data_IF_891979325832
#
_entry.id   IF_891979325832
#
_cell.length_a   1.000
_cell.length_b   1.000
_cell.length_c   1.000
_cell.angle_alpha   90.00
_cell.angle_beta   90.00
_cell.angle_gamma   90.00
#
_symmetry.space_group_name_H-M   'P 1'
#
loop_
_entity.id
_entity.type
_entity.pdbx_description
1 polymer ?
#
# COMPACT_ATOMS: atom_id res chain seq x y z
N UNK A 1 -27.82 -82.81 11.16
CA UNK A 1 -27.04 -82.50 10.82
C UNK A 1 -26.80 -81.66 9.61
N UNK A 2 -26.10 -80.78 9.89
CA UNK A 2 -25.56 -79.41 9.06
C UNK A 2 -26.61 -79.32 7.62
N UNK A 3 -26.68 -78.29 7.27
CA UNK A 3 -26.97 -77.09 6.45
C UNK A 3 -26.55 -76.11 6.84
N UNK A 4 -25.45 -75.22 6.42
CA UNK A 4 -24.96 -74.17 7.05
C UNK A 4 -25.60 -72.97 6.10
N UNK A 5 -26.04 -71.97 6.44
CA UNK A 5 -26.76 -71.05 5.38
C UNK A 5 -25.82 -69.92 5.23
N UNK A 6 -24.98 -69.79 4.37
CA UNK A 6 -24.29 -68.80 3.94
C UNK A 6 -24.44 -67.45 3.81
N UNK A 7 -24.09 -66.93 4.50
CA UNK A 7 -23.93 -65.17 4.29
C UNK A 7 -22.63 -64.52 3.68
N UNK A 8 -22.90 -64.21 2.68
CA UNK A 8 -22.34 -63.40 2.07
C UNK A 8 -22.09 -62.01 2.43
N UNK A 9 -20.79 -61.93 3.30
CA UNK A 9 -20.33 -60.39 3.79
C UNK A 9 -20.14 -59.85 2.85
N UNK A 10 -20.55 -58.74 2.14
CA UNK A 10 -20.15 -58.01 1.08
C UNK A 10 -19.40 -56.76 1.52
N UNK A 11 -18.13 -56.29 1.78
CA UNK A 11 -16.62 -56.04 2.35
C UNK A 11 -17.14 -54.50 1.43
N UNK A 12 -18.06 -53.67 1.93
CA UNK A 12 -18.07 -52.43 1.44
C UNK A 12 -16.45 -51.10 1.20
N UNK A 13 -15.99 -51.74 0.40
CA UNK A 13 -14.50 -50.76 0.73
C UNK A 13 -14.82 -49.22 0.38
N UNK A 14 -15.27 -48.54 1.32
CA UNK A 14 -15.54 -47.09 1.50
C UNK A 14 -13.97 -46.43 1.37
N UNK A 15 -13.73 -46.48 0.10
CA UNK A 15 -12.23 -45.56 0.08
C UNK A 15 -12.68 -43.92 0.09
N UNK A 16 -12.52 -43.89 1.62
CA UNK A 16 -12.33 -41.64 1.92
C UNK A 16 -11.22 -41.23 1.17
N UNK A 17 -11.89 -41.14 0.04
CA UNK A 17 -10.31 -39.78 -0.96
C UNK A 17 -10.42 -38.73 0.41
N UNK A 18 -9.29 -38.63 0.93
CA UNK A 18 -9.07 -36.91 1.96
C UNK A 18 -8.43 -36.05 1.13
N UNK A 19 -9.94 -35.16 0.23
CA UNK A 19 -9.65 -34.17 0.04
C UNK A 19 -9.05 -33.04 0.80
N UNK A 20 -7.43 -33.15 1.00
CA UNK A 20 -6.66 -32.15 1.53
C UNK A 20 -6.67 -31.24 0.82
N UNK A 21 -7.60 -30.34 1.16
CA UNK A 21 -7.74 -28.98 0.88
C UNK A 21 -6.30 -28.10 1.44
N UNK A 22 -5.10 -28.26 0.85
CA UNK A 22 -4.23 -27.30 1.24
C UNK A 22 -4.31 -26.17 0.72
N UNK A 23 -5.30 -25.51 1.77
CA UNK A 23 -4.46 -23.82 2.00
C UNK A 23 -3.20 -23.48 2.33
N UNK A 24 -2.93 -23.33 0.70
CA UNK A 24 -1.12 -22.60 1.05
C UNK A 24 -1.62 -21.20 2.34
N UNK A 25 -0.38 -21.04 2.54
CA UNK A 25 0.19 -20.13 3.63
C UNK A 25 -0.62 -18.74 3.13
N UNK A 26 -1.27 -17.59 3.19
CA UNK A 26 -2.34 -16.42 2.39
C UNK A 26 -0.94 -15.47 2.78
N UNK A 27 0.34 -15.47 2.44
CA UNK A 27 0.94 -14.60 2.41
C UNK A 27 0.72 -13.20 1.92
N UNK A 28 0.91 -12.39 3.08
CA UNK A 28 0.39 -11.35 2.98
C UNK A 28 1.09 -9.80 2.97
N UNK A 29 0.75 -8.95 2.72
CA UNK A 29 1.41 -7.31 2.79
C UNK A 29 3.07 -7.06 3.23
N UNK A 30 3.28 -6.56 1.70
CA UNK A 30 4.88 -6.33 1.81
C UNK A 30 5.66 -5.19 2.55
N UNK A 31 6.76 -4.89 2.89
CA UNK A 31 7.72 -3.91 3.73
C UNK A 31 8.10 -4.40 4.89
N UNK A 32 7.69 -5.82 4.85
CA UNK A 32 9.23 -6.61 5.86
C UNK A 32 9.88 -7.96 5.52
N UNK A 33 10.98 -8.36 5.15
CA UNK A 33 11.84 -9.14 4.73
C UNK A 33 12.43 -9.65 5.76
N UNK A 34 12.17 -10.78 6.69
CA UNK A 34 13.52 -11.09 6.99
C UNK A 34 14.38 -12.09 6.72
N UNK A 35 15.24 -12.36 7.35
CA UNK A 35 16.72 -13.21 6.36
C UNK A 35 16.30 -14.69 5.69
N UNK A 36 15.32 -15.25 6.03
CA UNK A 36 14.80 -16.45 5.79
C UNK A 36 13.24 -16.56 4.82
N UNK A 37 12.99 -15.13 4.73
CA UNK A 37 11.12 -14.98 4.02
C UNK A 37 10.29 -15.80 5.12
N UNK A 38 10.60 -15.60 6.86
CA UNK A 38 9.67 -16.12 7.27
C UNK A 38 8.41 -15.87 8.06
N UNK A 39 8.91 -14.11 7.59
CA UNK A 39 7.99 -13.16 8.54
C UNK A 39 7.09 -12.66 7.43
N UNK A 40 5.22 -12.99 7.43
CA UNK A 40 4.12 -12.15 7.27
C UNK A 40 3.83 -11.28 7.82
N UNK A 41 3.64 -10.00 7.08
CA UNK A 41 2.47 -9.27 7.72
C UNK A 41 1.02 -9.38 8.06
N UNK A 42 0.25 -9.16 8.46
CA UNK A 42 -1.18 -9.74 8.70
C UNK A 42 -1.68 -8.32 7.57
N UNK A 43 -3.34 -8.15 7.71
CA UNK A 43 -3.78 -7.12 6.99
C UNK A 43 -3.60 -6.20 7.68
N UNK A 44 -2.84 -4.76 7.20
CA UNK A 44 -2.74 -3.44 7.70
C UNK A 44 -3.26 -2.39 7.75
N UNK A 45 -3.31 -2.09 8.97
CA UNK A 45 -4.58 -1.22 9.44
C UNK A 45 -3.77 -0.26 10.11
N UNK A 46 -4.14 0.86 9.60
CA UNK A 46 -3.43 2.45 9.86
C UNK A 46 -4.43 3.77 9.77
N UNK A 47 -4.17 4.76 10.51
CA UNK A 47 -4.81 6.06 11.12
C UNK A 47 -3.79 6.62 10.38
N UNK A 48 -3.93 7.66 9.88
CA UNK A 48 -3.34 8.79 9.47
C UNK A 48 -4.24 10.24 9.64
N UNK A 49 -4.70 10.69 10.68
CA UNK A 49 -5.05 11.38 11.41
C UNK A 49 -4.43 13.17 11.14
N UNK A 50 -5.12 13.98 10.76
CA UNK A 50 -4.89 15.49 10.21
C UNK A 50 -5.45 16.30 11.01
N UNK A 51 -5.19 17.54 11.73
CA UNK A 51 -5.43 18.82 12.41
C UNK A 51 -4.43 19.40 12.86
N UNK A 52 -4.89 20.69 12.90
CA UNK A 52 -3.52 21.39 13.25
C UNK A 52 -2.39 22.09 12.57
N UNK A 53 -2.17 21.47 11.23
CA UNK A 53 -1.59 21.70 10.67
C UNK A 53 -0.16 20.26 10.62
N UNK A 54 -0.65 19.12 11.48
CA UNK A 54 0.12 18.09 12.03
C UNK A 54 -0.85 17.24 11.58
N UNK A 55 0.31 15.91 10.34
CA UNK A 55 -0.62 14.63 10.37
C UNK A 55 0.32 14.19 11.96
N UNK A 56 -0.64 13.14 12.46
CA UNK A 56 -0.24 11.85 13.07
C UNK A 56 -0.80 10.17 12.47
N UNK A 57 0.73 9.94 12.45
CA UNK A 57 0.41 8.89 11.66
C UNK A 57 0.48 7.72 12.43
N UNK A 58 -0.34 6.62 12.61
CA UNK A 58 -0.39 5.64 13.47
C UNK A 58 -0.38 4.19 12.65
N UNK A 59 0.70 3.72 12.92
CA UNK A 59 0.50 1.87 12.55
C UNK A 59 1.24 1.00 12.83
N UNK A 60 0.71 0.04 13.41
CA UNK A 60 0.97 -1.01 14.02
C UNK A 60 2.12 -2.26 13.45
N UNK A 61 3.22 -2.36 13.63
CA UNK A 61 3.86 -3.95 13.42
C UNK A 61 3.50 -5.00 14.04
N UNK A 62 2.83 -6.06 13.41
CA UNK A 62 2.29 -7.52 14.15
C UNK A 62 3.53 -8.54 13.50
N UNK A 63 4.00 -9.51 14.47
CA UNK A 63 5.46 -10.13 14.05
C UNK A 63 5.26 -11.79 13.98
N UNK A 64 5.28 -12.16 13.35
CA UNK A 64 4.83 -13.88 12.91
C UNK A 64 6.01 -14.45 12.36
N UNK A 65 6.40 -15.82 13.31
CA UNK A 65 7.39 -16.69 12.53
C UNK A 65 9.04 -16.58 13.29
N UNK A 66 9.59 -17.38 13.21
CA UNK A 66 11.26 -17.60 13.43
C UNK A 66 12.42 -17.13 12.63
N UNK A 67 12.66 -15.92 13.62
CA UNK A 67 14.01 -14.77 13.03
C UNK A 67 14.85 -13.99 14.19
N UNK A 68 15.39 -13.89 13.85
CA UNK A 68 16.59 -12.91 14.80
C UNK A 68 15.98 -11.85 14.96
N UNK A 69 16.87 -10.95 13.54
CA UNK A 69 16.28 -9.71 13.39
C UNK A 69 14.96 -9.70 12.23
N UNK A 70 14.29 -8.36 12.03
CA UNK A 70 13.37 -8.13 10.86
C UNK A 70 13.64 -6.42 11.13
N UNK A 71 12.95 -5.89 10.07
CA UNK A 71 13.11 -4.24 9.69
C UNK A 71 12.14 -3.57 8.46
N UNK A 72 11.57 -2.60 8.91
CA UNK A 72 10.70 -1.85 7.89
C UNK A 72 11.16 -0.59 7.53
N UNK A 73 10.53 -0.32 6.31
CA UNK A 73 11.17 1.53 6.04
C UNK A 73 9.69 1.68 5.95
N UNK A 74 9.49 2.95 6.48
CA UNK A 74 7.95 3.84 6.25
C UNK A 74 8.67 4.99 5.34
N UNK A 75 8.21 5.57 4.52
CA UNK A 75 8.56 7.01 3.67
C UNK A 75 7.68 7.97 4.35
N UNK A 76 8.05 9.24 4.79
CA UNK A 76 6.97 9.89 5.56
C UNK A 76 7.47 11.03 4.38
N UNK A 77 6.09 12.14 5.04
CA UNK A 77 5.87 13.31 4.15
C UNK A 77 6.64 14.51 4.82
N UNK A 78 7.25 14.43 5.75
CA UNK A 78 8.34 15.50 6.05
C UNK A 78 8.66 14.95 7.67
N UNK A 79 9.70 15.35 8.07
CA UNK A 79 10.20 14.93 9.28
C UNK A 79 9.50 14.99 10.59
N UNK A 80 9.09 13.91 11.78
CA UNK A 80 8.36 14.46 12.83
C UNK A 80 9.09 14.73 13.59
N UNK A 81 8.18 15.34 14.01
CA UNK A 81 8.99 16.12 15.45
C UNK A 81 8.97 15.58 16.75
N UNK A 82 8.05 14.08 16.87
CA UNK A 82 8.00 13.27 17.92
C UNK A 82 7.42 12.11 17.24
N UNK A 83 8.13 10.63 17.44
CA UNK A 83 7.41 9.38 17.63
C UNK A 83 7.72 8.36 18.74
N UNK A 84 6.30 7.98 18.78
CA UNK A 84 5.69 7.67 20.14
C UNK A 84 5.55 5.73 20.15
N UNK A 85 4.99 5.59 21.13
CA UNK A 85 4.08 4.31 21.31
C UNK A 85 2.66 5.43 21.11
N UNK A 86 1.93 4.52 20.48
CA UNK A 86 0.02 4.55 20.02
C UNK A 86 -0.69 3.62 21.52
N UNK A 87 -1.93 4.48 20.92
CA UNK A 87 -2.80 3.69 21.52
C UNK A 87 -2.66 2.16 21.69
N UNK A 88 -3.08 1.52 22.48
CA UNK A 88 -2.83 -0.15 22.58
C UNK A 88 -3.90 -0.38 21.73
N UNK A 89 -5.37 0.08 21.67
CA UNK A 89 -6.46 -0.38 21.06
C UNK A 89 -7.40 0.60 19.93
N UNK A 90 -6.38 1.50 19.46
CA UNK A 90 -6.66 2.61 19.21
C UNK A 90 -7.13 2.24 17.21
N UNK A 91 -6.31 1.47 16.93
CA UNK A 91 -6.93 0.84 15.51
C UNK A 91 -7.67 -0.27 15.97
N UNK A 92 -7.51 -1.19 16.71
CA UNK A 92 -8.62 -2.11 16.59
C UNK A 92 -10.33 -1.54 17.48
N UNK A 93 -10.17 -0.66 17.85
CA UNK A 93 -11.44 0.70 18.18
C UNK A 93 -12.10 1.09 16.58
N UNK A 94 -11.15 1.45 15.73
CA UNK A 94 -11.57 2.08 14.48
C UNK A 94 -12.28 1.12 13.54
N UNK A 95 -11.46 -0.28 14.08
CA UNK A 95 -11.76 -1.47 12.91
C UNK A 95 -13.00 -2.39 13.71
N UNK A 96 -13.53 -1.89 14.69
CA UNK A 96 -14.54 -2.01 15.45
C UNK A 96 -15.54 -1.52 15.00
N UNK A 97 -15.27 0.03 14.81
CA UNK A 97 -16.29 1.21 14.47
C UNK A 97 -17.12 0.36 13.06
N UNK A 98 -16.03 0.65 11.64
CA UNK A 98 -16.47 -0.02 10.77
C UNK A 98 -17.11 -1.49 10.23
N UNK A 99 -16.60 -2.80 11.84
CA UNK A 99 -16.82 -4.05 11.67
C UNK A 99 -17.61 -4.01 13.05
N UNK A 100 -19.30 -3.27 13.34
CA UNK A 100 -19.73 -3.70 14.77
C UNK A 100 -19.71 -5.04 14.97
N UNK A 101 -19.13 -5.69 15.81
CA UNK A 101 -18.99 -6.71 16.39
C UNK A 101 -20.92 -7.54 16.63
N UNK A 102 -21.22 -8.83 16.38
CA UNK A 102 -22.62 -9.07 17.03
C UNK A 102 -22.34 -8.85 18.26
N UNK A 103 -23.58 -8.58 19.57
CA UNK A 103 -23.23 -8.25 20.63
C UNK A 103 -22.92 -9.29 21.75
N UNK A 104 -21.86 -9.91 22.14
CA UNK A 104 -21.26 -10.63 22.43
C UNK A 104 -20.65 -9.77 23.56
N UNK A 105 -20.35 -10.17 24.92
CA UNK A 105 -20.18 -10.05 26.29
C UNK A 105 -18.81 -9.99 27.12
N UNK A 106 -18.26 -8.61 27.78
CA UNK A 106 -17.44 -8.98 29.08
C UNK A 106 -15.89 -8.40 28.97
N UNK A 107 -15.29 -7.37 29.03
CA UNK A 107 -14.34 -7.29 30.52
C UNK A 107 -12.63 -7.31 30.10
N UNK A 108 -11.87 -6.25 30.32
CA UNK A 108 -10.79 -6.00 29.54
C UNK A 108 -9.99 -5.23 30.53
N UNK A 109 -8.37 -5.49 30.56
CA UNK A 109 -6.80 -4.82 31.18
C UNK A 109 -6.10 -4.88 30.16
N UNK A 110 -4.89 -4.16 30.54
CA UNK A 110 -3.89 -3.48 29.94
C UNK A 110 -2.77 -3.27 30.58
N UNK A 111 -1.43 -2.17 29.62
CA UNK A 111 -0.19 -1.27 30.75
C UNK A 111 1.58 -1.74 29.42
N UNK A 112 2.41 -1.00 29.76
CA UNK A 112 3.48 -0.12 29.17
C UNK A 112 4.59 0.00 29.81
N UNK A 113 5.78 0.47 29.57
CA UNK A 113 6.85 0.83 28.07
C UNK A 113 8.06 1.19 28.51
N UNK A 114 8.83 1.72 27.49
CA UNK A 114 10.13 2.47 27.10
C UNK A 114 11.54 1.20 27.57
N UNK A 115 13.07 1.59 26.64
CA UNK A 115 13.57 2.80 26.06
C UNK A 115 15.04 2.80 26.54
N UNK A 116 16.38 2.97 25.77
CA UNK A 116 17.07 3.66 24.67
C UNK A 116 18.18 3.49 24.16
N UNK A 117 19.44 3.76 23.55
CA UNK A 117 19.80 4.06 22.15
C UNK A 117 21.16 4.70 22.05
N UNK A 118 21.47 5.12 20.72
CA UNK A 118 21.69 5.13 19.47
C UNK A 118 22.74 5.70 18.72
N UNK A 119 23.03 5.60 17.22
CA UNK A 119 24.00 6.34 16.34
C UNK A 119 24.28 7.39 15.87
N UNK A 120 24.48 8.36 14.40
CA UNK A 120 24.35 9.12 13.92
C UNK A 120 23.39 9.54 12.74
N UNK A 121 22.18 10.29 13.16
CA UNK A 121 20.26 10.04 12.72
C UNK A 121 20.48 11.68 12.89
N UNK A 122 18.89 11.42 12.37
CA UNK A 122 18.12 12.95 12.87
C UNK A 122 17.73 12.89 14.11
N UNK A 123 16.89 11.62 14.74
CA UNK A 123 16.63 11.39 15.54
C UNK A 123 15.85 9.99 15.79
N UNK A 124 16.79 9.09 17.25
CA UNK A 124 16.29 7.62 17.59
C UNK A 124 15.15 7.71 18.54
N UNK A 125 14.97 6.25 18.31
CA UNK A 125 13.81 6.35 19.74
C UNK A 125 13.59 4.77 19.85
N UNK A 126 13.35 4.66 20.99
CA UNK A 126 12.87 3.05 21.26
C UNK A 126 11.59 2.53 21.73
N UNK A 127 10.57 1.84 21.36
CA UNK A 127 9.28 1.53 21.76
C UNK A 127 8.93 0.05 21.59
N UNK A 128 8.46 -0.40 22.92
CA UNK A 128 9.11 -1.67 23.06
C UNK A 128 10.03 -2.64 22.22
N UNK A 129 9.81 -3.21 21.43
CA UNK A 129 10.86 -4.40 21.19
C UNK A 129 11.66 -3.38 19.88
N UNK A 130 11.04 -2.56 19.45
CA UNK A 130 11.78 -1.58 18.25
C UNK A 130 12.47 -0.44 17.98
N UNK A 131 13.59 -0.96 17.44
CA UNK A 131 14.88 0.00 17.76
C UNK A 131 13.70 1.27 16.35
N UNK A 132 13.64 2.89 16.35
CA UNK A 132 13.11 3.46 15.45
C UNK A 132 14.26 4.69 14.75
N UNK A 133 14.54 4.66 13.80
CA UNK A 133 15.56 5.98 12.91
C UNK A 133 15.10 5.97 12.24
N UNK A 134 15.20 7.93 12.26
CA UNK A 134 14.47 8.66 11.12
C UNK A 134 15.88 9.39 10.73
N UNK A 135 15.54 8.60 9.11
CA UNK A 135 16.53 9.26 8.16
C UNK A 135 16.03 10.28 7.10
N UNK A 136 17.35 11.02 6.86
CA UNK A 136 16.87 11.64 5.45
C UNK A 136 18.27 11.12 4.52
N UNK A 137 17.80 11.05 2.74
CA UNK A 137 18.58 10.38 2.16
C UNK A 137 17.81 10.50 0.59
N UNK A 138 18.86 10.13 -0.41
CA UNK A 138 17.86 9.49 -1.26
C UNK A 138 17.77 7.76 -1.20
N UNK A 139 17.25 7.55 -2.28
CA UNK A 139 16.74 5.89 -2.30
C UNK A 139 18.30 5.21 -2.20
N UNK A 140 19.49 5.46 -2.82
CA UNK A 140 20.85 4.62 -2.86
C UNK A 140 21.73 5.72 -1.43
N UNK A 141 21.05 6.06 -0.75
CA UNK A 141 21.44 6.46 0.63
C UNK A 141 20.92 5.73 1.82
N UNK A 142 19.58 5.95 1.74
CA UNK A 142 18.65 4.83 2.53
C UNK A 142 18.57 3.70 2.41
N UNK A 143 18.76 2.95 1.08
CA UNK A 143 18.83 1.46 0.75
C UNK A 143 20.14 0.95 1.38
N UNK A 144 21.94 1.37 1.04
CA UNK A 144 22.69 1.55 1.79
C UNK A 144 22.61 1.40 2.95
N UNK A 145 22.62 2.75 3.79
CA UNK A 145 21.86 2.38 5.32
C UNK A 145 21.49 1.09 5.43
N UNK A 146 20.36 0.74 4.98
CA UNK A 146 19.37 -0.28 5.56
C UNK A 146 20.08 -1.72 5.65
N UNK A 147 20.52 -1.79 4.61
CA UNK A 147 21.71 -3.11 4.06
C UNK A 147 22.94 -2.82 5.34
N UNK A 148 23.21 -1.75 5.74
CA UNK A 148 24.68 -1.96 6.24
C UNK A 148 23.88 -2.22 8.33
N UNK A 149 22.89 -1.71 8.31
CA UNK A 149 22.30 -1.95 9.77
C UNK A 149 21.60 -3.34 9.65
N UNK A 150 21.66 -4.08 8.59
CA UNK A 150 20.62 -5.58 8.96
C UNK A 150 19.72 -6.05 8.04
N UNK A 151 18.97 -4.83 7.67
CA UNK A 151 17.51 -4.65 6.97
C UNK A 151 17.82 -5.50 5.92
N UNK A 152 17.02 -6.46 4.92
CA UNK A 152 16.85 -7.38 3.79
C UNK A 152 16.49 -6.27 2.89
N UNK A 153 16.35 -5.90 1.46
CA UNK A 153 16.19 -5.28 0.81
C UNK A 153 15.83 -6.36 -0.28
N UNK A 154 14.27 -6.37 -0.97
CA UNK A 154 14.34 -6.69 -1.99
C UNK A 154 14.65 -6.33 -3.39
N UNK A 155 14.29 -6.84 -4.65
CA UNK A 155 14.79 -6.47 -5.81
C UNK A 155 14.21 -5.49 -6.54
N UNK A 156 13.16 -5.37 -6.00
CA UNK A 156 12.35 -3.87 -6.18
C UNK A 156 12.65 -2.74 -5.27
N UNK A 157 13.12 -2.53 -4.26
CA UNK A 157 13.46 -1.89 -3.13
C UNK A 157 13.85 -0.35 -3.34
N UNK A 158 15.04 -0.39 -4.61
CA UNK A 158 15.47 0.52 -4.95
C UNK A 158 14.35 1.25 -5.72
N UNK A 159 13.19 1.26 -6.58
CA UNK A 159 12.79 1.70 -7.57
C UNK A 159 11.39 2.21 -6.91
N UNK A 160 10.99 1.35 -5.35
CA UNK A 160 10.01 2.18 -4.57
C UNK A 160 10.58 3.36 -4.06
N UNK A 161 12.05 2.78 -3.50
CA UNK A 161 12.16 3.75 -2.95
C UNK A 161 13.01 5.47 -3.27
N UNK A 162 13.04 4.88 -5.41
CA UNK A 162 13.07 6.41 -5.46
C UNK A 162 11.83 6.85 -5.93
N UNK A 163 10.60 6.28 -5.92
CA UNK A 163 9.46 6.78 -5.97
C UNK A 163 9.32 8.24 -4.68
N UNK A 164 9.51 7.51 -3.04
CA UNK A 164 9.19 8.10 -2.31
C UNK A 164 10.20 9.20 -1.99
N UNK A 165 11.66 9.44 -2.48
CA UNK A 165 12.72 10.57 -2.38
C UNK A 165 12.58 11.50 -3.44
N UNK A 166 11.77 11.03 -4.08
CA UNK A 166 11.67 12.09 -5.21
C UNK A 166 10.66 13.19 -4.68
N UNK A 167 9.77 12.85 -3.64
CA UNK A 167 8.43 13.56 -3.00
C UNK A 167 8.98 14.21 -1.44
N UNK A 168 9.33 13.20 -1.05
CA UNK A 168 10.17 13.34 0.42
C UNK A 168 11.40 12.56 0.42
N UNK A 169 12.55 12.98 0.78
CA UNK A 169 13.82 12.52 1.32
C UNK A 169 13.61 11.22 2.99
N UNK A 170 12.51 12.33 3.17
CA UNK A 170 12.35 11.24 5.09
C UNK A 170 11.74 9.89 4.56
N UNK A 171 12.78 9.35 5.53
CA UNK A 171 12.24 8.21 5.93
C UNK A 171 12.16 7.43 7.39
N UNK A 172 11.47 6.34 7.91
CA UNK A 172 11.64 5.63 9.33
C UNK A 172 11.89 4.52 8.67
N UNK A 173 13.09 4.01 9.47
CA UNK A 173 13.29 2.32 9.81
C UNK A 173 13.18 2.16 10.81
N UNK A 174 12.31 1.01 11.16
CA UNK A 174 12.17 0.48 12.14
C UNK A 174 12.71 -0.98 12.36
N UNK A 175 13.38 -1.31 13.12
CA UNK A 175 14.09 -2.58 13.39
C UNK A 175 13.27 -3.45 14.82
N UNK A 176 13.22 -4.31 14.59
CA UNK A 176 12.77 -5.47 15.97
C UNK A 176 13.53 -6.52 16.66
N UNK A 177 14.19 -5.80 18.00
CA UNK A 177 15.04 -6.66 18.74
C UNK A 177 13.65 -8.02 19.21
N UNK A 178 14.29 -9.18 18.62
CA UNK A 178 13.67 -10.40 19.72
C UNK A 178 14.23 -10.53 20.75
N UNK A 179 15.23 -10.16 21.30
CA UNK A 179 15.37 -10.20 22.57
C UNK A 179 14.69 -9.48 23.55
N UNK A 180 14.73 -7.98 23.20
CA UNK A 180 13.71 -6.95 24.16
C UNK A 180 12.29 -7.25 23.99
N UNK A 181 11.81 -8.21 22.87
CA UNK A 181 10.43 -8.57 22.75
C UNK A 181 10.31 -9.67 23.85
N UNK A 182 11.43 -10.96 24.04
CA UNK A 182 11.26 -11.72 24.95
C UNK A 182 11.13 -11.30 26.24
N UNK A 183 12.42 -10.31 26.32
CA UNK A 183 12.03 -9.43 27.84
C UNK A 183 10.92 -9.09 28.19
N UNK A 184 10.46 -8.48 27.69
CA UNK A 184 8.84 -7.77 27.35
C UNK A 184 7.83 -8.70 27.46
N UNK A 185 8.38 -10.09 27.26
CA UNK A 185 7.08 -10.99 27.52
C UNK A 185 6.49 -11.16 25.83
N UNK A 186 6.51 -10.06 25.09
CA UNK A 186 5.80 -10.08 23.74
C UNK A 186 6.07 -10.83 22.85
N UNK A 187 4.92 -11.94 22.47
CA UNK A 187 4.87 -13.39 21.47
C UNK A 187 4.66 -12.72 20.09
N UNK A 188 4.39 -13.79 19.21
CA UNK A 188 3.79 -13.99 17.62
C UNK A 188 2.71 -13.14 17.71
N UNK A 189 2.38 -12.84 17.18
CA UNK A 189 0.52 -12.25 16.98
C UNK A 189 0.26 -11.11 17.69
N UNK A 190 1.50 -10.35 18.75
CA UNK A 190 1.35 -9.34 19.55
C UNK A 190 1.96 -8.11 18.54
N UNK A 191 1.43 -6.99 18.77
CA UNK A 191 1.71 -5.91 17.66
C UNK A 191 2.12 -4.69 18.66
N UNK A 192 3.12 -4.04 18.08
CA UNK A 192 3.90 -2.70 19.31
C UNK A 192 2.77 -1.35 17.79
N UNK A 193 2.28 -0.55 18.26
CA UNK A 193 1.29 0.55 17.81
C UNK A 193 2.29 1.69 17.76
N UNK A 194 2.80 2.33 16.99
CA UNK A 194 4.12 3.43 16.93
C UNK A 194 2.44 4.98 16.24
N UNK A 195 3.20 5.84 17.01
CA UNK A 195 2.44 7.30 16.27
C UNK A 195 3.32 8.11 15.92
N UNK A 196 3.69 8.39 14.80
CA UNK A 196 4.53 9.76 14.35
C UNK A 196 3.81 11.06 14.45
N UNK A 197 4.42 12.23 14.68
CA UNK A 197 3.84 13.16 14.45
C UNK A 197 4.46 14.24 14.06
N UNK A 198 4.11 14.78 12.59
CA UNK A 198 4.75 15.12 11.35
C UNK A 198 3.72 16.58 11.20
N UNK A 199 4.51 17.99 11.57
CA UNK A 199 4.00 18.69 10.93
C UNK A 199 3.93 18.90 9.43
N UNK A 200 2.94 18.96 8.50
CA UNK A 200 3.40 19.17 6.86
C UNK A 200 1.76 19.90 6.55
N UNK A 201 2.28 20.65 5.03
CA UNK A 201 0.82 20.94 4.46
C UNK A 201 0.71 20.14 3.16
N UNK A 202 1.11 18.93 3.48
CA UNK A 202 0.60 18.16 2.60
C UNK A 202 0.66 16.61 3.06
N UNK A 203 -0.17 15.95 3.51
CA UNK A 203 -0.67 14.76 4.30
C UNK A 203 -0.37 13.47 3.54
N UNK A 204 0.00 12.41 3.64
CA UNK A 204 -0.28 11.39 2.90
C UNK A 204 -0.51 10.02 3.46
N UNK A 205 -0.74 8.78 3.02
CA UNK A 205 -0.41 7.75 3.44
C UNK A 205 0.19 6.65 2.03
N UNK A 206 1.13 6.14 2.35
CA UNK A 206 2.16 6.12 1.90
C UNK A 206 1.89 4.03 1.01
N UNK A 207 1.03 4.09 0.24
CA UNK A 207 0.40 2.42 0.05
C UNK A 207 0.76 1.91 -0.63
N UNK A 208 1.67 2.40 -1.45
CA UNK A 208 3.17 1.98 -2.72
C UNK A 208 3.61 1.22 -2.05
N UNK A 209 4.72 1.34 -0.71
CA UNK A 209 5.29 0.43 0.47
C UNK A 209 4.84 -1.08 0.41
N UNK A 210 3.13 -0.96 0.33
CA UNK A 210 2.73 -2.55 1.12
C UNK A 210 2.90 -3.27 -0.20
N UNK A 211 3.40 -2.99 -1.58
CA UNK A 211 3.43 -3.75 -2.37
C UNK A 211 5.13 -4.59 -2.44
N UNK A 212 5.65 -3.77 -1.97
CA UNK A 212 7.64 -3.93 -2.03
C UNK A 212 7.67 -5.26 -1.31
N UNK A 213 8.58 -5.68 -2.44
CA UNK A 213 8.82 -7.55 -1.82
C UNK A 213 7.71 -8.32 -2.36
N UNK A 214 6.66 -8.44 -2.48
CA UNK A 214 5.19 -9.21 -3.31
C UNK A 214 5.88 -9.84 -4.39
N UNK A 215 5.27 -11.21 -5.01
CA UNK A 215 4.92 -11.42 -5.90
C UNK A 215 3.82 -10.04 -6.69
N UNK A 216 3.77 -10.15 -8.29
CA UNK A 216 3.31 -9.17 -8.80
C UNK A 216 1.48 -9.15 -9.00
N UNK A 217 1.35 -11.24 -9.04
CA UNK A 217 0.08 -11.86 -9.14
C UNK A 217 -1.00 -11.64 -7.33
N UNK A 218 -0.13 -11.00 -6.29
CA UNK A 218 -0.48 -11.20 -4.88
C UNK A 218 -1.70 -10.10 -4.64
N UNK A 219 -2.30 -10.27 -3.73
CA UNK A 219 -3.67 -9.52 -3.42
C UNK A 219 -2.85 -8.71 -2.16
N UNK A 220 -2.66 -7.30 -2.35
CA UNK A 220 -2.72 -6.24 -0.76
C UNK A 220 -3.94 -6.20 -0.09
N UNK A 221 -4.00 -6.15 1.34
CA UNK A 221 -5.23 -5.88 1.75
C UNK A 221 -4.98 -4.78 3.24
N UNK A 222 -5.47 -3.70 3.08
CA UNK A 222 -5.45 -2.46 3.98
C UNK A 222 -6.46 -2.42 4.13
N UNK A 223 -6.70 -1.74 5.31
CA UNK A 223 -8.00 -1.38 5.70
C UNK A 223 -7.13 1.02 6.61
N UNK A 224 -7.60 1.76 5.79
CA UNK A 224 -7.08 2.91 5.94
C UNK A 224 -8.42 4.29 6.33
N UNK A 225 -8.00 4.42 8.08
CA UNK A 225 -8.72 5.52 8.85
C UNK A 225 -7.92 6.80 8.22
N UNK A 226 -9.03 7.60 7.99
CA UNK A 226 -8.29 9.19 8.20
C UNK A 226 -9.70 9.85 9.41
N UNK A 227 -8.99 10.22 10.16
CA UNK A 227 -9.65 11.85 10.73
C UNK A 227 -8.98 13.04 11.05
N UNK A 228 -9.92 14.00 10.06
CA UNK A 228 -9.59 15.03 9.77
C UNK A 228 -10.31 16.31 10.85
N UNK A 229 -10.22 17.86 10.44
CA UNK A 229 -11.16 18.59 11.18
C UNK A 229 -12.33 18.73 10.41
N UNK A 230 -12.56 18.89 8.67
CA UNK A 230 -13.86 18.71 8.79
C UNK A 230 -13.30 17.93 6.98
N UNK A 231 -14.53 17.96 6.32
CA UNK A 231 -14.23 16.76 5.37
C UNK A 231 -12.78 16.80 4.04
N UNK A 232 -12.42 15.63 4.11
CA UNK A 232 -10.99 16.07 3.25
C UNK A 232 -11.81 15.89 1.37
N UNK A 233 -10.76 16.36 0.81
CA UNK A 233 -10.33 15.70 -0.19
C UNK A 233 -9.31 15.09 -0.33
N UNK A 234 -9.87 13.97 -1.66
CA UNK A 234 -8.97 12.50 -1.19
C UNK A 234 -8.14 12.41 -2.29
N UNK A 235 -7.51 12.10 -3.27
CA UNK A 235 -6.91 11.39 -4.53
C UNK A 235 -5.88 9.96 -3.92
N UNK A 236 -6.77 9.27 -4.72
CA UNK A 236 -5.86 7.75 -4.63
C UNK A 236 -5.73 8.09 -7.05
N UNK A 237 -4.34 7.42 -6.79
CA UNK A 237 -3.53 7.43 -8.24
C UNK A 237 -3.94 6.27 -9.15
N UNK A 238 -4.90 5.18 -8.44
CA UNK A 238 -5.19 3.93 -9.07
C UNK A 238 -6.46 3.26 -8.56
N UNK A 239 -6.79 2.30 -8.46
CA UNK A 239 -7.86 1.42 -7.92
C UNK A 239 -7.66 0.28 -6.95
N UNK A 240 -8.63 -0.33 -6.43
CA UNK A 240 -8.90 -1.13 -5.47
C UNK A 240 -8.97 0.15 -4.10
N UNK A 241 -8.60 0.97 -3.74
CA UNK A 241 -8.82 1.48 -2.50
C UNK A 241 -10.29 1.94 -2.71
N UNK A 242 -11.33 1.43 -1.88
CA UNK A 242 -12.68 1.74 -1.90
C UNK A 242 -12.87 3.36 -0.68
N UNK A 243 -14.10 3.95 -0.49
CA UNK A 243 -14.59 4.86 0.21
C UNK A 243 -15.85 4.65 0.85
N UNK A 244 -15.74 3.89 2.13
CA UNK A 244 -16.71 3.05 2.09
C UNK A 244 -17.79 4.03 3.59
N UNK A 245 -16.88 4.57 4.23
CA UNK A 245 -17.25 6.11 5.03
C UNK A 245 -16.64 7.11 4.80
N UNK A 246 -17.83 8.14 5.01
CA UNK A 246 -17.15 9.47 4.88
C UNK A 246 -18.20 10.64 5.34
N UNK A 247 -17.46 10.93 6.94
CA UNK A 247 -18.73 11.38 7.63
C UNK A 247 -18.17 12.30 9.01
N UNK A 248 -19.19 12.59 10.05
CA UNK A 248 -18.76 13.20 11.32
C UNK A 248 -18.47 11.46 12.00
N UNK A 249 -17.04 11.35 12.74
CA UNK A 249 -17.36 10.48 13.62
C UNK A 249 -18.05 10.51 15.16
N UNK A 250 -18.66 9.82 15.43
CA UNK A 250 -19.56 9.56 16.35
C UNK A 250 -19.09 9.88 17.80
N UNK A 251 -19.19 11.00 18.69
CA UNK A 251 -19.11 11.57 19.68
C UNK A 251 -18.72 10.67 20.67
N UNK A 252 -19.20 9.36 20.96
CA UNK A 252 -18.52 8.04 21.42
C UNK A 252 -17.29 7.87 20.89
N UNK A 253 -17.19 7.44 19.67
CA UNK A 253 -15.96 6.70 18.87
C UNK A 253 -14.91 8.04 19.83
N UNK A 254 -14.93 9.59 19.73
CA UNK A 254 -13.62 10.14 19.45
C UNK A 254 -13.53 10.20 21.45
N UNK A 255 -14.68 9.67 21.69
CA UNK A 255 -14.41 9.59 23.79
C UNK A 255 -13.52 8.78 23.69
N UNK A 256 -13.99 7.46 23.08
CA UNK A 256 -13.33 6.07 23.37
C UNK A 256 -11.87 6.68 22.56
N UNK A 257 -11.64 7.05 21.52
CA UNK A 257 -10.57 6.87 21.10
C UNK A 257 -9.22 7.97 21.75
N UNK A 258 -9.92 9.15 22.48
CA UNK A 258 -8.97 10.13 23.65
C UNK A 258 -8.77 9.50 24.84
N UNK A 259 -9.75 8.06 25.13
CA UNK A 259 -9.32 6.95 26.39
C UNK A 259 -7.90 6.27 26.26
N UNK A 260 -7.62 5.80 25.10
CA UNK A 260 -6.41 5.18 25.36
C UNK A 260 -5.16 6.04 25.03
N UNK A 261 -4.16 5.05 25.39
CA UNK A 261 -2.35 6.14 25.79
C UNK A 261 -2.17 6.92 24.60
N UNK A 262 -1.58 8.04 24.88
CA UNK A 262 -0.68 8.76 23.92
C UNK A 262 -2.07 9.33 23.15
N UNK A 263 -3.57 9.21 23.26
CA UNK A 263 -4.22 9.92 22.10
C UNK A 263 -5.05 10.73 22.94
N UNK A 264 -4.85 11.57 24.24
CA UNK A 264 -5.97 12.32 24.13
C UNK A 264 -5.65 14.30 23.84
N UNK A 265 -4.33 14.25 22.70
CA UNK A 265 -4.48 15.22 21.94
C UNK A 265 -5.69 15.43 20.49
N UNK A 266 -6.63 14.31 20.57
CA UNK A 266 -7.39 14.18 19.23
C UNK A 266 -8.68 15.55 19.65
N UNK A 267 -8.63 16.63 18.67
CA UNK A 267 -9.84 17.55 18.42
C UNK A 267 -11.26 16.79 18.83
N UNK A 268 -12.37 17.59 19.80
CA UNK A 268 -13.66 17.13 20.24
C UNK A 268 -14.65 16.75 19.05
N UNK A 269 -14.30 17.06 17.99
CA UNK A 269 -15.29 16.75 16.77
C UNK A 269 -14.17 16.58 15.25
N UNK A 270 -14.27 15.30 14.31
CA UNK A 270 -13.30 14.84 13.82
C UNK A 270 -14.03 14.28 12.41
N UNK A 271 -13.96 14.18 11.40
CA UNK A 271 -14.53 13.94 10.28
C UNK A 271 -13.37 12.27 10.28
N UNK A 272 -14.24 11.33 10.51
CA UNK A 272 -13.70 9.59 9.57
C UNK A 272 -14.07 9.78 7.95
N UNK A 273 -13.12 9.50 7.64
CA UNK A 273 -13.21 8.40 6.29
C UNK A 273 -12.58 6.91 6.68
N UNK A 274 -12.89 6.24 6.04
CA UNK A 274 -13.01 4.59 5.81
C UNK A 274 -12.37 4.07 4.37
N UNK A 275 -11.21 3.70 4.07
CA UNK A 275 -10.64 3.18 2.87
C UNK A 275 -10.64 2.28 3.17
N UNK A 276 -11.27 0.90 3.01
CA UNK A 276 -10.30 -0.61 2.65
C UNK A 276 -9.36 -0.31 1.13
N UNK A 277 -8.80 -1.21 1.34
CA UNK A 277 -7.74 -1.18 -0.25
C UNK A 277 -7.73 -2.99 -0.79
N UNK A 278 -8.01 -3.54 -1.72
CA UNK A 278 -8.34 -4.52 -2.30
C UNK A 278 -7.78 -4.22 -3.45
N UNK A 279 -6.09 -4.69 -3.94
CA UNK A 279 -5.69 -4.27 -4.90
C UNK A 279 -4.58 -5.31 -4.75
N UNK A 280 -3.88 -5.99 -6.33
CA UNK A 280 -3.00 -6.60 -7.13
C UNK A 280 -1.37 -5.54 -6.63
N UNK A 281 -0.72 -6.45 -5.95
CA UNK A 281 0.93 -5.73 -5.78
C UNK A 281 0.91 -4.73 -7.10
N UNK A 282 1.10 -5.59 -8.56
CA UNK A 282 1.24 -5.44 -9.55
C UNK A 282 0.29 -3.97 -9.76
N UNK A 283 -0.62 -3.78 -9.70
CA UNK A 283 -1.52 -2.31 -9.70
C UNK A 283 -1.54 -1.46 -8.78
N UNK A 284 -0.72 -1.90 -7.62
CA UNK A 284 -0.66 -0.60 -6.49
C UNK A 284 0.19 0.41 -6.29
N UNK A 285 0.59 1.09 -7.58
CA UNK A 285 1.63 1.97 -7.98
C UNK A 285 1.53 3.20 -7.66
N UNK A 286 0.43 3.43 -6.68
CA UNK A 286 0.13 4.61 -6.31
C UNK A 286 0.05 5.21 -4.63
N UNK A 287 0.04 6.11 -4.08
CA UNK A 287 -0.37 6.66 -2.63
C UNK A 287 -1.29 7.35 -2.63
N UNK A 288 -2.02 7.47 -1.15
CA UNK A 288 -3.35 8.56 -0.80
C UNK A 288 -2.92 9.12 -0.52
N UNK A 289 -3.25 10.95 -1.17
CA UNK A 289 -2.73 11.85 -1.27
C UNK A 289 -4.21 13.18 -0.34
N UNK A 290 -4.20 13.27 0.63
CA UNK A 290 -4.98 14.42 1.47
C UNK A 290 -5.36 15.90 1.75
N UNK A 291 -6.51 16.55 1.18
CA UNK A 291 -6.07 18.33 1.83
C UNK A 291 -7.42 18.51 2.50
N UNK A 292 -7.36 19.12 3.17
CA UNK A 292 -8.36 19.65 4.31
C UNK A 292 -8.68 20.84 3.68
N UNK A 293 -7.95 21.77 3.02
CA UNK A 293 -8.32 22.99 2.58
C UNK A 293 -9.49 23.12 1.54
N UNK A 294 -9.67 23.97 1.85
CA UNK A 294 -11.56 24.52 1.28
C UNK A 294 -11.28 24.69 -0.13
N UNK A 295 -11.80 23.78 -1.17
CA UNK A 295 -10.82 24.02 -2.87
C UNK A 295 -9.52 23.80 -3.30
N UNK A 296 -8.40 23.08 -2.36
CA UNK A 296 -7.50 22.76 -2.52
C UNK A 296 -7.15 21.60 -2.63
N UNK A 297 -7.39 20.78 -4.17
CA UNK A 297 -7.15 19.48 -4.91
C UNK A 297 -5.90 18.91 -4.52
N UNK A 298 -5.69 17.99 -3.74
CA UNK A 298 -4.24 17.10 -4.19
C UNK A 298 -4.09 16.61 -5.80
N UNK A 299 -3.08 16.87 -6.41
CA UNK A 299 -2.45 16.37 -7.59
C UNK A 299 -1.93 15.17 -8.04
N UNK A 300 -1.85 14.91 -9.18
CA UNK A 300 -1.05 13.15 -9.76
C UNK A 300 0.19 13.62 -9.23
N UNK A 301 1.09 14.34 -8.76
CA UNK A 301 2.62 14.37 -8.45
C UNK A 301 2.28 13.97 -6.77
N UNK A 302 1.54 14.58 -5.86
CA UNK A 302 1.41 14.34 -4.74
C UNK A 302 1.57 12.78 -4.08
N UNK A 303 -0.03 12.03 -5.16
CA UNK A 303 0.32 10.60 -5.46
C UNK A 303 1.18 9.74 -6.33
N UNK A 304 2.36 10.57 -6.88
CA UNK A 304 3.73 9.99 -7.32
C UNK A 304 3.46 9.41 -8.46
N UNK A 305 1.66 9.98 -9.72
CA UNK A 305 2.14 9.75 -11.13
C UNK A 305 2.35 11.11 -11.29
N UNK A 306 3.45 11.04 -11.82
CA UNK A 306 4.12 11.74 -13.22
C UNK A 306 3.49 11.67 -13.99
N UNK A 307 2.57 12.88 -14.68
CA UNK A 307 2.18 12.25 -15.90
C UNK A 307 3.57 12.85 -16.53
N UNK A 308 4.29 11.58 -17.29
CA UNK A 308 5.35 11.84 -17.61
C UNK A 308 5.05 12.77 -19.59
N UNK A 309 5.28 13.87 -19.25
CA UNK A 309 5.34 14.63 -20.11
C UNK A 309 5.05 14.66 -21.75
N UNK A 310 4.09 14.46 -22.14
CA UNK A 310 3.63 13.77 -23.28
C UNK A 310 4.23 14.64 -24.73
N UNK A 311 4.98 14.47 -24.69
CA UNK A 311 6.08 15.40 -25.81
C UNK A 311 5.18 14.87 -27.28
N UNK A 312 4.11 15.35 -27.36
CA UNK A 312 3.16 15.64 -28.49
C UNK A 312 4.20 16.65 -29.15
N UNK A 313 5.31 15.84 -29.94
CA UNK A 313 6.29 16.44 -31.16
C UNK A 313 4.81 16.94 -32.51
N UNK A 314 4.62 18.57 -32.30
CA UNK A 314 3.90 18.81 -32.95
C UNK A 314 4.04 18.41 -34.32
N UNK A 315 2.74 17.38 -35.12
CA UNK A 315 3.18 16.87 -35.78
C UNK A 315 2.93 17.62 -37.23
N UNK A 316 3.82 17.91 -37.90
CA UNK A 316 4.58 18.77 -38.80
C UNK A 316 3.07 18.66 -39.48
N UNK A 317 2.62 19.98 -39.93
CA UNK A 317 1.58 20.43 -40.98
C UNK A 317 2.01 19.82 -41.91
N UNK A 318 1.23 18.86 -42.25
CA UNK A 318 1.49 17.78 -43.58
C UNK A 318 1.72 19.37 -45.11
N UNK A 319 2.30 19.04 -45.30
CA UNK A 319 2.46 20.05 -46.74
C UNK A 319 2.45 19.65 -47.79
N UNK A 320 1.88 20.79 -48.67
CA UNK A 320 1.61 19.98 -50.32
C UNK A 320 2.53 19.55 -50.97
N UNK A 321 3.80 19.40 -50.23
CA UNK A 321 4.96 19.08 -51.14
C UNK A 321 5.10 17.19 -50.75
N UNK A 322 4.59 16.98 -49.39
CA UNK A 322 4.33 15.37 -48.76
C UNK A 322 3.64 14.86 -49.64
N UNK A 323 2.28 15.08 -50.43
CA UNK A 323 1.73 14.53 -51.15
C UNK A 323 2.20 14.45 -52.75
N UNK A 324 2.95 15.25 -53.41
CA UNK A 324 3.46 14.93 -55.08
C UNK A 324 3.83 13.48 -55.25
N UNK A 325 4.32 12.59 -54.87
CA UNK A 325 4.51 11.53 -55.23
C UNK A 325 2.91 10.46 -55.78
N UNK A 326 2.43 10.40 -54.74
CA UNK A 326 0.76 9.94 -54.71
C UNK A 326 0.12 10.60 -56.12
N UNK A 327 0.15 11.95 -55.92
CA UNK A 327 -0.38 13.27 -56.66
C UNK A 327 -0.14 12.56 -58.15
N UNK A 328 1.50 12.41 -58.73
CA UNK A 328 1.95 11.71 -59.84
C UNK A 328 1.68 10.58 -60.30
N UNK A 329 1.74 9.31 -58.84
CA UNK A 329 1.36 8.06 -59.38
C UNK A 329 -0.01 7.93 -60.31
N UNK A 330 -1.04 8.38 -59.47
CA UNK A 330 -2.15 8.79 -59.87
C UNK A 330 -2.57 9.55 -60.76
N UNK A 331 -1.71 10.60 -61.51
CA UNK A 331 -1.68 10.74 -62.56
C UNK A 331 -0.95 9.99 -64.18
N UNK A 332 -0.28 9.53 -63.67
CA UNK A 332 0.29 8.26 -64.73
C UNK A 332 -0.27 7.29 -64.83
N UNK A 333 -1.52 6.24 -63.48
CA UNK A 333 -2.17 5.73 -63.83
C UNK A 333 -3.60 5.81 -64.41
N UNK A 334 -4.05 7.08 -64.32
CA UNK A 334 -4.95 7.41 -65.34
C UNK A 334 -4.72 7.19 -66.39
N UNK A 335 -3.65 7.85 -67.42
CA UNK A 335 -2.85 8.60 -68.19
C UNK A 335 -2.87 7.32 -69.17
N UNK A 336 -2.03 6.17 -68.72
CA UNK A 336 -1.86 4.74 -69.12
C UNK A 336 -3.26 3.91 -69.22
N UNK A 337 -4.38 4.16 -68.29
CA UNK A 337 -5.58 3.59 -68.54
C UNK A 337 -6.46 4.32 -70.13
N UNK A 338 -6.13 5.41 -69.71
CA UNK A 338 -6.52 6.29 -70.85
C UNK A 338 -6.08 5.75 -72.49
N UNK A 339 -4.98 6.06 -72.39
CA UNK A 339 -3.57 4.94 -73.51
C UNK A 339 -4.76 3.72 -73.76
N UNK A 340 -4.62 2.90 -72.83
CA UNK A 340 -5.01 1.63 -72.93
C UNK A 340 -6.62 1.65 -73.86
N UNK A 341 -7.34 2.47 -73.40
CA UNK A 341 -8.73 2.59 -73.64
C UNK A 341 -9.02 3.30 -75.06
N UNK A 342 -7.91 4.10 -75.59
CA UNK A 342 -7.96 4.30 -76.60
C UNK A 342 -7.12 3.49 -78.26
N UNK A 343 -6.52 3.07 -77.73
CA UNK A 343 -6.01 1.99 -78.20
C UNK A 343 -7.04 0.62 -78.63
N UNK A 344 -7.79 0.27 -77.54
CA UNK A 344 -8.44 -0.74 -77.77
C UNK A 344 -10.26 -0.58 -78.96
N UNK A 345 -10.39 1.04 -78.87
CA UNK A 345 -11.25 1.44 -79.42
C UNK A 345 -11.15 1.48 -81.05
N UNK A 346 -9.72 1.49 -81.05
CA UNK A 346 -8.82 1.97 -82.46
C UNK A 346 -8.67 0.79 -83.39
N UNK A 347 -8.84 -0.86 -81.92
CA UNK A 347 -8.82 -1.97 -82.60
C UNK A 347 -9.72 -2.69 -82.78
N UNK A 348 -11.22 -2.07 -82.60
CA UNK A 348 -12.27 -2.44 -82.80
C UNK A 348 -13.59 -1.61 -83.95
N UNK A 349 -12.76 -0.99 -85.39
CA UNK A 349 -12.97 -0.86 -85.66
C UNK A 349 -13.35 -2.01 -86.66
N UNK A 350 -14.97 -2.10 -87.71
CA UNK A 350 -15.36 -2.84 -88.34
C UNK A 350 -14.79 -2.96 -89.44
N UNK A 351 -14.60 -3.98 -90.45
CA UNK A 351 -14.28 -4.11 -91.96
C UNK A 351 -15.74 -4.58 -92.83
#
# INVERSE_FOLDING_TARGET
MRRIRRWALHTTTTTAAVLTLTAGPALACGGLVGANGTIELGKTTTLAAYADGVQRYVTAFEFSGEGEEVGSIIPLPDVPTDVTRAGDWTLQRLVREVNPPEPTRFDAFEETAEAAGGAEVLFETEVDALDLTVLRGGADEVGRWAVDNGFFLTPDAPEVLDFYAARSEIFLAAKFDASRAADLGQGSGDSTPIMLTIPTDRPWVPLRILSMGLDSGKTVEADVFLLTEGKPQLLAGGRGLGLERSEWADDALLADLRSDENMDWMPQRMWLSYLPLDVRAEDLTYDLAISTEPGVHPSLDDVGIELASAAVTPRAPVTLRDWWPAAVALAVGAGVWLLASAIRRLTQAPS
#
